data_IF_544921383213
#
_entry.id   IF_544921383213
#
_cell.length_a   1.000
_cell.length_b   1.000
_cell.length_c   1.000
_cell.angle_alpha   90.00
_cell.angle_beta   90.00
_cell.angle_gamma   90.00
#
_symmetry.space_group_name_H-M   'P 1'
#
loop_
_entity.id
_entity.type
_entity.pdbx_description
1 polymer ?
#
# COMPACT_ATOMS: atom_id res chain seq x y z
N UNK A 1 -22.46 16.11 12.10
CA UNK A 1 -21.57 14.91 11.43
C UNK A 1 -21.68 13.84 11.92
N UNK A 2 -22.95 13.22 11.54
CA UNK A 2 -23.93 11.64 12.56
C UNK A 2 -23.04 10.71 12.98
N UNK A 3 -22.39 9.77 13.77
CA UNK A 3 -21.53 9.21 14.52
C UNK A 3 -22.68 8.05 13.87
N UNK A 4 -22.50 7.72 12.80
CA UNK A 4 -23.05 7.04 12.01
C UNK A 4 -22.51 5.14 12.73
N UNK A 5 -23.10 4.62 13.80
CA UNK A 5 -22.74 4.11 14.60
C UNK A 5 -23.25 2.46 13.71
N UNK A 6 -22.37 1.72 13.60
CA UNK A 6 -22.25 0.65 12.82
C UNK A 6 -23.06 -0.28 13.22
N UNK A 7 -23.85 -1.41 12.29
CA UNK A 7 -24.57 -1.68 12.99
C UNK A 7 -24.53 -3.61 11.94
N UNK A 8 -24.80 -4.66 12.79
CA UNK A 8 -24.95 -5.82 11.78
C UNK A 8 -25.61 -5.77 10.66
N UNK A 9 -25.45 -6.11 9.05
CA UNK A 9 -25.81 -6.17 8.12
C UNK A 9 -25.65 -5.18 7.12
N UNK A 10 -24.53 -3.50 8.07
CA UNK A 10 -23.98 -2.89 7.34
C UNK A 10 -23.02 -3.04 6.38
N UNK A 11 -23.10 -2.48 5.26
CA UNK A 11 -21.57 -2.66 4.24
C UNK A 11 -20.34 -1.75 4.22
N UNK A 12 -19.49 -2.14 4.33
CA UNK A 12 -18.19 -1.27 4.29
C UNK A 12 -17.26 -2.20 3.60
N UNK A 13 -16.16 -1.20 2.93
CA UNK A 13 -15.17 -1.75 2.35
C UNK A 13 -14.28 -2.16 3.15
N UNK A 14 -13.69 -3.31 3.11
CA UNK A 14 -12.56 -3.98 3.87
C UNK A 14 -12.04 -4.91 2.88
N UNK A 15 -10.33 -5.54 3.33
CA UNK A 15 -9.62 -6.28 2.78
C UNK A 15 -9.94 -7.78 2.86
N UNK A 16 -10.51 -7.86 1.66
CA UNK A 16 -10.91 -9.77 1.76
C UNK A 16 -9.07 -10.47 0.66
N UNK A 17 -8.89 -11.57 1.98
CA UNK A 17 -7.93 -12.10 2.14
C UNK A 17 -7.82 -13.06 0.68
N UNK A 18 -9.39 -13.59 -0.17
CA UNK A 18 -8.90 -14.30 -0.95
C UNK A 18 -9.06 -13.59 -2.36
N UNK A 19 -9.99 -12.37 -2.28
CA UNK A 19 -9.40 -11.97 -3.62
C UNK A 19 -8.26 -10.75 -3.42
N UNK A 20 -7.70 -10.49 -2.61
CA UNK A 20 -6.01 -9.93 -2.27
C UNK A 20 -6.45 -8.36 -2.14
N UNK A 21 -7.50 -7.64 -2.14
CA UNK A 21 -8.22 -6.45 -2.75
C UNK A 21 -9.22 -6.16 -1.48
N UNK A 22 -9.26 -4.54 -2.00
CA UNK A 22 -10.56 -3.88 -0.94
C UNK A 22 -11.97 -4.13 -1.40
N UNK A 23 -12.66 -4.87 -1.14
CA UNK A 23 -14.45 -5.43 -1.75
C UNK A 23 -15.31 -4.71 -0.77
N UNK A 24 -16.56 -4.59 -1.12
CA UNK A 24 -17.81 -4.56 -0.40
C UNK A 24 -17.86 -5.72 0.61
N UNK A 25 -17.80 -5.71 2.10
CA UNK A 25 -18.01 -6.65 2.89
C UNK A 25 -19.11 -6.25 3.66
N UNK A 26 -20.57 -7.07 3.95
CA UNK A 26 -21.59 -6.81 5.00
C UNK A 26 -20.43 -7.30 6.74
N UNK A 27 -21.00 -6.39 7.62
CA UNK A 27 -21.06 -6.68 9.38
C UNK A 27 -21.93 -8.09 9.22
N UNK A 28 -21.38 -9.03 9.51
CA UNK A 28 -21.95 -10.39 10.10
C UNK A 28 -22.17 -10.58 11.64
N UNK A 29 -20.94 -10.20 12.18
CA UNK A 29 -20.62 -10.26 13.93
C UNK A 29 -19.82 -8.78 14.32
N UNK A 30 -20.29 -8.40 15.56
CA UNK A 30 -20.22 -7.39 16.30
C UNK A 30 -20.15 -7.44 18.17
N UNK A 31 -19.29 -7.42 18.70
CA UNK A 31 -19.29 -7.32 19.99
C UNK A 31 -18.76 -5.56 20.49
N UNK A 32 -20.07 -5.45 21.28
CA UNK A 32 -20.21 -4.03 21.93
C UNK A 32 -20.43 -3.00 20.66
N UNK A 33 -18.79 -2.42 20.65
CA UNK A 33 -18.93 -1.14 19.27
C UNK A 33 -18.00 -1.62 18.15
N UNK A 34 -17.02 -2.71 18.31
CA UNK A 34 -16.00 -3.48 17.49
C UNK A 34 -16.94 -4.20 16.50
N UNK A 35 -15.76 -4.36 15.35
CA UNK A 35 -16.53 -5.53 14.18
C UNK A 35 -15.69 -6.55 14.19
N UNK A 36 -16.31 -7.67 14.30
CA UNK A 36 -15.59 -8.93 14.78
C UNK A 36 -15.53 -9.66 13.33
N UNK A 37 -16.10 -9.76 12.84
CA UNK A 37 -16.49 -10.85 11.12
C UNK A 37 -17.14 -9.83 10.19
N UNK A 38 -16.63 -9.87 9.12
CA UNK A 38 -17.36 -9.20 7.88
C UNK A 38 -17.55 -10.24 6.77
N UNK A 39 -18.88 -10.23 5.76
CA UNK A 39 -18.51 -11.23 4.93
C UNK A 39 -18.63 -10.48 3.26
N UNK A 40 -17.88 -11.12 2.49
CA UNK A 40 -17.38 -10.42 1.32
C UNK A 40 -18.39 -10.42 0.58
N UNK A 41 -19.05 -9.84 -0.38
CA UNK A 41 -19.66 -9.71 -1.34
C UNK A 41 -19.66 -10.50 -2.44
N UNK A 42 -18.41 -10.30 -2.71
CA UNK A 42 -17.51 -10.93 -3.89
C UNK A 42 -17.14 -12.52 -3.65
N UNK A 43 -16.91 -13.64 -2.59
CA UNK A 43 -16.54 -14.41 -2.63
C UNK A 43 -17.04 -15.08 -1.41
N UNK A 44 -18.42 -14.18 -0.97
CA UNK A 44 -19.21 -14.88 -0.07
C UNK A 44 -18.65 -16.02 1.36
N UNK A 45 -17.34 -15.25 1.60
CA UNK A 45 -16.80 -16.07 2.82
C UNK A 45 -17.13 -15.26 3.87
N UNK A 46 -16.62 -15.49 5.21
CA UNK A 46 -16.90 -14.58 6.55
C UNK A 46 -15.40 -14.70 6.52
N UNK A 47 -14.72 -13.28 6.92
CA UNK A 47 -13.36 -12.85 7.26
C UNK A 47 -13.47 -12.09 9.08
N UNK A 48 -12.52 -12.12 8.86
CA UNK A 48 -11.94 -11.39 10.59
C UNK A 48 -12.16 -9.67 9.83
N UNK A 49 -12.35 -9.07 10.38
CA UNK A 49 -12.65 -7.58 9.84
C UNK A 49 -10.80 -6.64 10.39
N UNK A 50 -10.26 -5.98 9.34
CA UNK A 50 -9.17 -5.97 9.18
C UNK A 50 -9.09 -4.43 9.27
N UNK A 51 -10.21 -3.76 10.05
CA UNK A 51 -10.49 -2.06 10.08
C UNK A 51 -9.76 -1.56 8.68
N UNK A 52 -9.83 -2.10 7.51
CA UNK A 52 -8.69 -1.46 6.55
C UNK A 52 -7.42 -1.00 6.97
N UNK A 53 -6.99 -2.00 7.65
CA UNK A 53 -5.61 -1.17 7.93
C UNK A 53 -4.85 -2.30 7.36
N UNK A 54 -4.09 -1.66 6.51
CA UNK A 54 -3.32 -2.20 5.73
C UNK A 54 -1.78 -2.88 6.53
N UNK A 55 -1.44 -4.30 6.85
CA UNK A 55 -0.44 -4.30 7.84
C UNK A 55 0.88 -3.47 7.09
N UNK A 56 1.60 -2.44 7.98
CA UNK A 56 2.74 -1.70 7.42
C UNK A 56 3.65 -2.67 7.07
N UNK A 57 4.12 -2.36 5.79
CA UNK A 57 5.28 -2.96 5.27
C UNK A 57 6.14 -3.38 6.22
N UNK A 58 6.77 -4.50 6.33
CA UNK A 58 7.93 -4.97 7.62
C UNK A 58 9.34 -4.20 7.05
N UNK A 59 9.27 -2.88 7.71
CA UNK A 59 11.00 -2.40 7.52
C UNK A 59 11.90 -3.91 7.07
N UNK A 60 12.51 -4.56 6.08
CA UNK A 60 13.71 -5.21 6.32
C UNK A 60 14.31 -4.29 6.68
N UNK A 61 15.00 -4.88 8.18
CA UNK A 61 16.30 -3.91 8.87
C UNK A 61 17.40 -3.77 7.17
N UNK A 62 17.67 -3.02 7.30
CA UNK A 62 18.86 -2.74 6.38
C UNK A 62 20.17 -3.10 7.11
N UNK A 63 20.81 -4.02 6.72
CA UNK A 63 21.62 -4.53 7.82
C UNK A 63 23.16 -2.84 7.43
N UNK A 64 23.83 -2.54 8.59
CA UNK A 64 24.65 -1.70 8.84
C UNK A 64 25.76 -1.87 7.94
N UNK A 65 26.20 -1.46 6.89
CA UNK A 65 27.46 -1.32 6.49
C UNK A 65 27.46 0.19 5.37
N UNK A 66 28.10 1.12 5.03
CA UNK A 66 29.86 0.46 4.74
C UNK A 66 29.91 2.37 5.21
N UNK A 67 31.16 2.85 5.35
CA UNK A 67 31.40 4.46 5.43
C UNK A 67 32.63 3.81 4.15
N UNK A 68 32.39 4.29 3.25
CA UNK A 68 32.83 4.95 1.84
C UNK A 68 33.04 6.12 1.89
N UNK A 69 34.89 6.14 2.24
CA UNK A 69 35.77 7.09 2.22
C UNK A 69 35.16 8.50 1.17
N UNK A 70 35.71 9.07 1.25
CA UNK A 70 35.38 11.07 0.42
C UNK A 70 37.01 10.90 0.27
N UNK A 71 37.07 10.26 -1.33
CA UNK A 71 38.83 10.01 -1.47
C UNK A 71 38.34 10.70 -2.72
N UNK A 72 39.20 11.64 -3.69
CA UNK A 72 38.96 12.32 -4.79
C UNK A 72 38.73 11.64 -6.24
N UNK A 73 38.66 12.41 -6.87
CA UNK A 73 38.66 12.56 -8.67
C UNK A 73 38.03 13.42 -9.45
N UNK A 74 38.16 14.63 -9.39
CA UNK A 74 38.94 15.25 -10.63
C UNK A 74 37.92 14.68 -11.69
N UNK A 75 37.93 15.17 -13.10
CA UNK A 75 37.51 14.61 -13.95
C UNK A 75 36.75 15.60 -15.11
N UNK A 76 37.01 16.54 -15.40
CA UNK A 76 36.33 17.17 -16.55
C UNK A 76 35.12 17.12 -17.44
N UNK A 77 34.42 17.52 -17.28
CA UNK A 77 33.41 18.18 -18.50
C UNK A 77 33.92 18.65 -19.84
N UNK A 78 33.72 17.75 -21.23
CA UNK A 78 33.30 18.71 -22.38
C UNK A 78 32.02 17.20 -22.84
N UNK A 79 31.36 18.03 -23.92
CA UNK A 79 31.33 19.45 -24.36
C UNK A 79 29.80 18.85 -25.59
N UNK A 80 29.03 19.82 -25.85
CA UNK A 80 27.95 19.24 -27.01
C UNK A 80 28.24 19.83 -28.43
N UNK A 81 28.99 19.06 -29.23
CA UNK A 81 29.06 19.83 -30.78
C UNK A 81 28.23 19.47 -31.36
N UNK A 82 27.62 20.41 -32.13
CA UNK A 82 26.12 20.17 -33.48
C UNK A 82 27.41 19.91 -34.47
N UNK A 83 26.98 19.42 -35.38
CA UNK A 83 27.51 19.72 -36.78
C UNK A 83 26.74 20.56 -37.56
N UNK A 84 27.91 20.81 -38.55
CA UNK A 84 27.56 21.17 -40.07
C UNK A 84 28.23 20.51 -41.04
N UNK A 85 28.17 21.05 -42.00
CA UNK A 85 27.18 21.56 -42.98
C UNK A 85 27.01 19.95 -44.37
N UNK A 86 25.78 19.92 -44.69
CA UNK A 86 25.96 19.30 -46.51
C UNK A 86 26.36 19.99 -46.90
N UNK A 87 27.09 19.16 -48.53
CA UNK A 87 27.50 19.92 -49.41
C UNK A 87 26.66 19.65 -50.42
N UNK A 88 27.15 20.32 -51.51
CA UNK A 88 26.94 19.93 -53.22
C UNK A 88 28.22 18.88 -53.42
#
# INVERSE_FOLDING_TARGET
>A
MQDRRYRPGDVLDDYCPRERRITDHAIVAMVDEDIQRTRCGSCDGEHEYKQAKVPAPRRKTQPPALPAQLDGLQGSTPRPQSPPPAAP
#
